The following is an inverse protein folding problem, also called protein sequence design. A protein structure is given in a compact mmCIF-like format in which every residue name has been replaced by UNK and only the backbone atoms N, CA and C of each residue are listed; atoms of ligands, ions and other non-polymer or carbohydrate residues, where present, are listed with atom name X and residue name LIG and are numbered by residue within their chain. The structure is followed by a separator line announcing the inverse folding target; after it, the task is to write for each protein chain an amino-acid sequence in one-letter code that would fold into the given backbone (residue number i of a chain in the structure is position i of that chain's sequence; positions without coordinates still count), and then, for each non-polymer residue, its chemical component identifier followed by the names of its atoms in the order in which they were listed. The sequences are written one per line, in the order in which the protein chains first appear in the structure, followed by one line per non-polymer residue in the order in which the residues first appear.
data_IF_347696903678
#
_entry.id   IF_347696903678
#
_cell.length_a   1.000
_cell.length_b   1.000
_cell.length_c   1.000
_cell.angle_alpha   90.00
_cell.angle_beta   90.00
_cell.angle_gamma   90.00
#
_symmetry.space_group_name_H-M   'P 1'
#
loop_
_entity.id
_entity.type
_entity.pdbx_description
1 polymer ?
#
# COMPACT_ATOMS: atom_id res chain seq x y z
N UNK A 1 6.74 36.21 -0.07
CA UNK A 1 6.77 34.98 -0.88
C UNK A 1 5.64 33.89 -0.39
N UNK A 2 5.14 33.09 -1.18
CA UNK A 2 4.47 31.74 -0.61
C UNK A 2 5.26 30.94 0.29
N UNK A 3 4.94 30.38 1.15
CA UNK A 3 5.99 29.23 1.75
C UNK A 3 5.97 27.72 0.70
N UNK A 4 7.03 27.36 0.97
CA UNK A 4 6.81 25.64 0.01
C UNK A 4 5.52 25.38 0.33
N UNK A 5 5.36 24.11 -0.59
CA UNK A 5 4.15 23.61 -0.65
C UNK A 5 3.80 22.60 0.57
N UNK A 6 5.01 21.98 0.97
CA UNK A 6 5.25 21.06 2.57
C UNK A 6 4.71 21.97 3.19
N UNK A 7 4.58 23.13 3.57
CA UNK A 7 4.37 23.75 4.85
C UNK A 7 2.91 24.16 4.53
N UNK A 8 2.22 24.19 3.65
CA UNK A 8 0.66 24.77 3.37
C UNK A 8 0.13 24.20 3.94
N UNK A 9 -0.88 24.48 4.88
CA UNK A 9 -1.68 23.82 5.63
C UNK A 9 -2.89 23.41 5.34
N UNK A 10 -2.89 23.16 3.73
CA UNK A 10 -4.01 22.67 2.99
C UNK A 10 -3.57 21.34 2.88
N UNK A 11 -4.30 20.56 3.03
CA UNK A 11 -4.52 18.86 3.24
C UNK A 11 -4.96 18.10 1.77
N UNK A 12 -4.11 17.95 1.15
CA UNK A 12 -3.91 17.37 -0.44
C UNK A 12 -4.10 15.97 -0.39
N UNK A 13 -5.04 15.24 -0.08
CA UNK A 13 -4.38 13.68 -0.58
C UNK A 13 -5.49 13.13 -1.84
N UNK A 14 -5.06 13.10 -2.81
CA UNK A 14 -5.55 12.52 -4.37
C UNK A 14 -4.84 11.15 -3.68
N UNK A 15 -5.67 10.17 -4.50
CA UNK A 15 -5.59 9.22 -4.25
C UNK A 15 -4.90 7.99 -5.45
N UNK A 16 -3.40 7.77 -5.58
CA UNK A 16 -2.68 7.12 -6.48
C UNK A 16 -2.75 5.69 -7.10
N UNK A 17 -3.11 5.90 -8.23
CA UNK A 17 -2.81 4.62 -8.68
C UNK A 17 -1.84 3.99 -9.83
N UNK A 18 -1.41 3.29 -9.10
CA UNK A 18 0.04 3.32 -9.67
C UNK A 18 0.07 1.82 -11.33
N UNK A 19 -1.13 1.12 -10.74
CA UNK A 19 -1.13 -0.19 -11.53
C UNK A 19 -2.42 0.90 -13.08
N UNK A 20 -2.58 1.99 -13.16
CA UNK A 20 -3.46 2.21 -14.31
C UNK A 20 -1.85 2.69 -14.96
N UNK A 21 -1.29 3.06 -14.63
CA UNK A 21 0.15 3.86 -15.35
C UNK A 21 0.81 2.43 -15.92
N UNK A 22 1.19 1.37 -15.08
CA UNK A 22 1.74 0.39 -15.68
C UNK A 22 0.65 -0.28 -17.21
N UNK A 23 -0.33 -0.55 -16.57
CA UNK A 23 -1.26 -0.96 -17.84
C UNK A 23 -1.18 0.06 -19.26
N UNK A 24 -1.35 1.15 -18.65
CA UNK A 24 -1.32 2.03 -19.82
C UNK A 24 -0.44 2.24 -20.74
N UNK A 25 0.83 2.21 -20.33
CA UNK A 25 2.07 2.07 -20.99
C UNK A 25 2.74 0.47 -21.05
N UNK A 26 1.83 -0.48 -20.53
CA UNK A 26 2.24 -2.04 -20.63
C UNK A 26 3.69 -2.23 -20.17
N UNK A 27 3.60 -1.54 -18.86
CA UNK A 27 5.36 -2.32 -18.62
C UNK A 27 5.11 -2.41 -17.13
N UNK A 28 5.98 -3.81 -16.37
CA UNK A 28 6.41 -4.50 -15.47
C UNK A 28 5.65 -3.67 -14.50
N UNK A 29 4.87 -3.46 -13.23
CA UNK A 29 4.49 -2.83 -12.33
C UNK A 29 6.00 -2.83 -11.51
N UNK A 30 6.24 -1.45 -10.59
CA UNK A 30 7.27 -0.87 -9.96
C UNK A 30 8.58 -1.52 -10.46
N UNK A 31 8.86 -1.62 -11.48
CA UNK A 31 10.48 -1.62 -12.44
C UNK A 31 10.31 -0.11 -12.38
N UNK A 32 11.85 -0.25 -12.96
CA UNK A 32 13.12 0.77 -13.16
C UNK A 32 11.95 2.09 -14.05
N UNK A 33 11.77 1.31 -15.26
CA UNK A 33 10.55 1.99 -16.38
C UNK A 33 9.35 2.66 -15.57
N UNK A 34 8.41 1.92 -15.00
CA UNK A 34 7.38 2.48 -14.82
C UNK A 34 7.70 3.37 -13.38
N UNK A 35 8.28 3.67 -12.83
CA UNK A 35 8.65 4.46 -11.60
C UNK A 35 8.99 5.51 -12.61
N UNK A 36 10.20 5.73 -13.89
CA UNK A 36 10.35 6.67 -14.54
C UNK A 36 9.22 7.22 -15.52
N UNK A 37 8.27 6.68 -15.99
CA UNK A 37 6.78 6.94 -16.56
C UNK A 37 6.33 7.55 -15.35
N UNK A 38 5.95 6.97 -14.06
CA UNK A 38 4.57 7.90 -13.22
C UNK A 38 5.34 8.77 -12.71
N UNK A 39 6.78 9.27 -12.87
CA UNK A 39 7.38 10.62 -12.16
C UNK A 39 7.00 12.21 -12.61
N UNK A 40 6.82 12.33 -13.85
CA UNK A 40 6.69 13.63 -14.11
C UNK A 40 5.06 14.01 -13.07
N UNK A 41 3.96 12.76 -13.32
CA UNK A 41 2.54 12.98 -12.70
C UNK A 41 2.51 12.94 -10.85
N UNK A 42 3.45 11.49 -10.92
CA UNK A 42 3.91 12.32 -8.76
C UNK A 42 4.35 13.47 -8.86
N UNK A 43 4.97 13.84 -9.73
CA UNK A 43 5.79 15.59 -9.21
C UNK A 43 5.19 16.53 -9.21
N UNK A 44 4.25 16.71 -10.10
CA UNK A 44 2.92 17.63 -10.38
C UNK A 44 2.23 17.33 -8.99
N UNK A 45 1.83 16.04 -8.25
CA UNK A 45 1.16 15.97 -7.14
C UNK A 45 1.55 16.58 -5.83
N UNK A 46 3.01 16.64 -5.77
CA UNK A 46 3.97 16.68 -4.98
C UNK A 46 4.44 18.46 -5.10
N UNK A 47 4.32 18.95 -5.79
CA UNK A 47 4.58 20.31 -6.11
C UNK A 47 2.91 20.96 -6.07
N UNK A 48 1.83 20.33 -6.18
CA UNK A 48 0.57 21.30 -5.88
C UNK A 48 0.29 20.97 -4.11
N UNK A 49 1.29 20.76 -3.53
CA UNK A 49 0.99 20.61 -2.34
C UNK A 49 0.87 19.02 -1.42
N UNK A 50 0.56 17.75 -2.57
CA UNK A 50 0.45 16.67 -1.89
C UNK A 50 0.71 15.89 -0.72
N UNK A 51 -0.42 15.70 0.47
CA UNK A 51 0.43 15.36 1.67
C UNK A 51 0.71 13.75 1.67
N UNK A 52 -0.39 12.49 0.79
CA UNK A 52 -0.69 11.60 1.44
C UNK A 52 -0.12 10.81 0.43
N UNK A 53 0.62 9.44 0.62
CA UNK A 53 0.88 8.25 0.07
C UNK A 53 -0.20 7.45 0.47
N UNK A 54 -0.76 7.11 -0.84
CA UNK A 54 -1.51 5.80 -0.83
C UNK A 54 -1.34 4.52 -1.31
N UNK A 55 -1.23 3.74 -0.23
CA UNK A 55 -0.60 2.40 -0.14
C UNK A 55 -1.65 1.66 -0.38
N UNK A 56 -1.57 0.51 -1.28
CA UNK A 56 -2.62 -1.03 -0.83
C UNK A 56 -1.68 -2.43 0.26
N UNK A 57 -2.14 -2.29 0.98
CA UNK A 57 -1.70 -3.48 2.16
C UNK A 57 -2.01 -4.64 1.71
N UNK A 58 -3.48 -4.80 1.08
CA UNK A 58 -4.54 -6.00 1.00
C UNK A 58 -4.67 -6.04 -0.65
N UNK A 59 -4.45 -6.83 -1.42
CA UNK A 59 -5.57 -7.38 -2.68
C UNK A 59 -6.89 -6.92 -2.75
N UNK A 60 -7.05 -5.85 -3.43
CA UNK A 60 -8.39 -5.40 -4.24
C UNK A 60 -8.78 -4.60 -3.15
N UNK A 61 -8.44 -3.51 -2.43
CA UNK A 61 -9.22 -2.90 -1.17
C UNK A 61 -10.52 -2.47 -1.79
N UNK A 62 -10.80 -1.76 -2.61
CA UNK A 62 -12.18 -1.37 -3.28
C UNK A 62 -12.52 -2.16 -4.42
N UNK A 63 -12.29 -3.60 -4.11
CA UNK A 63 -13.12 -4.81 -4.85
C UNK A 63 -13.04 -4.22 -6.66
N UNK A 64 -13.43 -3.73 -7.37
CA UNK A 64 -13.89 -3.62 -8.78
C UNK A 64 -14.38 -2.26 -8.89
N UNK A 65 -14.14 -1.24 -8.44
CA UNK A 65 -14.28 0.23 -8.06
C UNK A 65 -13.46 0.77 -9.34
N UNK A 66 -12.36 0.47 -9.45
CA UNK A 66 -11.36 0.94 -10.57
C UNK A 66 -11.34 0.28 -11.36
N UNK A 67 -11.50 0.51 -12.58
CA UNK A 67 -10.84 -0.11 -14.01
C UNK A 67 -9.38 -1.20 -13.97
N UNK A 68 -8.30 -0.53 -13.30
CA UNK A 68 -7.48 -1.21 -12.63
C UNK A 68 -7.29 -1.88 -11.29
N UNK A 69 -7.47 -3.06 -11.26
CA UNK A 69 -7.13 -3.62 -9.54
C UNK A 69 -6.26 -3.06 -8.53
N UNK A 70 -6.17 -2.73 -7.67
CA UNK A 70 -4.90 -2.58 -6.72
C UNK A 70 -4.66 -3.74 -6.01
N UNK A 71 -3.30 -4.19 -6.84
CA UNK A 71 -2.76 -5.29 -6.22
C UNK A 71 -2.14 -4.77 -4.67
N UNK A 72 -2.18 -5.76 -3.83
CA UNK A 72 -1.57 -5.64 -2.56
C UNK A 72 0.48 -5.46 -2.81
N UNK A 73 0.63 -3.94 -2.30
CA UNK A 73 2.20 -3.56 -2.16
C UNK A 73 3.22 -4.71 -1.26
N UNK A 74 2.39 -5.80 -0.54
CA UNK A 74 3.00 -6.56 0.62
C UNK A 74 2.40 -7.72 0.50
N UNK A 75 3.92 -8.59 0.36
CA UNK A 75 3.37 -9.89 0.08
C UNK A 75 2.88 -10.52 1.44
N UNK A 76 1.77 -11.55 1.38
CA UNK A 76 1.44 -11.97 2.52
C UNK A 76 1.85 -13.70 1.71
N UNK A 77 2.38 -14.08 2.62
CA UNK A 77 2.92 -16.03 2.61
C UNK A 77 2.98 -16.39 3.79
N UNK A 78 1.71 -17.61 4.06
CA UNK A 78 1.73 -18.31 4.77
C UNK A 78 2.49 -19.42 4.69
N UNK A 79 4.04 -19.50 5.38
CA UNK A 79 4.71 -21.31 5.15
C UNK A 79 4.19 -22.17 5.61
N UNK A 80 4.49 -23.41 5.24
CA UNK A 80 4.01 -25.01 5.20
C UNK A 80 3.99 -25.38 6.93
N UNK A 81 5.14 -24.47 7.50
CA UNK A 81 5.00 -24.65 9.08
C UNK A 81 3.93 -23.96 9.59
N UNK A 82 2.96 -23.24 9.15
CA UNK A 82 2.06 -22.26 9.23
C UNK A 82 2.56 -21.28 9.60
N UNK A 83 3.37 -20.14 10.15
CA UNK A 83 3.95 -19.48 10.61
C UNK A 83 3.88 -18.26 9.23
N UNK A 84 3.84 -17.14 9.49
CA UNK A 84 3.63 -15.84 8.26
C UNK A 84 5.08 -15.84 7.70
N UNK A 85 5.27 -14.83 6.46
CA UNK A 85 6.51 -14.25 6.23
C UNK A 85 5.53 -13.07 5.19
N UNK A 86 5.85 -11.54 5.39
CA UNK A 86 5.47 -10.55 4.98
C UNK A 86 6.61 -9.91 3.70
N UNK A 87 6.62 -9.60 3.02
CA UNK A 87 7.97 -8.54 2.27
C UNK A 87 7.49 -7.54 1.31
N UNK A 88 7.88 -6.58 1.92
CA UNK A 88 8.06 -5.09 1.72
C UNK A 88 8.22 -4.72 0.97
N UNK A 89 9.10 -5.10 -0.06
CA UNK A 89 9.88 -4.94 -1.17
C UNK A 89 9.10 -3.65 -2.04
N UNK A 90 8.09 -4.05 -2.75
CA UNK A 90 6.83 -3.00 -3.36
C UNK A 90 6.41 -1.66 -2.89
N UNK A 91 6.24 -2.05 -1.28
CA UNK A 91 5.37 -1.17 -0.79
C UNK A 91 6.94 -0.05 -0.62
N UNK A 92 7.81 -0.53 0.26
CA UNK A 92 9.22 0.35 0.25
C UNK A 92 9.32 0.95 -0.92
N UNK A 93 10.09 0.83 -1.98
CA UNK A 93 10.00 1.17 -3.26
C UNK A 93 8.97 2.31 -3.45
N UNK A 94 7.88 1.95 -3.47
CA UNK A 94 6.65 3.24 -4.14
C UNK A 94 6.70 4.45 -2.30
N UNK A 95 6.87 4.19 -1.26
CA UNK A 95 6.93 4.86 -0.40
C UNK A 95 8.11 6.20 -0.22
N UNK A 96 9.77 5.23 -0.91
CA UNK A 96 10.85 5.43 -1.01
C UNK A 96 10.62 6.98 -2.07
N UNK A 97 10.34 6.57 -3.32
CA UNK A 97 9.39 7.20 -4.83
C UNK A 97 8.81 8.65 -4.30
N UNK A 98 7.55 7.89 -3.98
CA UNK A 98 6.97 9.15 -3.33
C UNK A 98 7.63 10.17 -2.35
N UNK A 99 8.21 9.72 -1.42
CA UNK A 99 8.73 10.72 -0.39
C UNK A 99 10.06 11.38 -0.97
N UNK A 100 10.92 10.36 -2.16
CA UNK A 100 11.58 11.28 -3.08
C UNK A 100 11.09 12.55 -3.80
N UNK A 101 10.04 12.47 -3.83
CA UNK A 101 9.11 13.74 -4.82
C UNK A 101 8.61 14.52 -4.06
N UNK A 102 9.01 14.22 -2.50
CA UNK A 102 8.47 15.75 -1.87
C UNK A 102 7.00 14.77 -0.95
N UNK A 103 6.64 14.40 -1.39
CA UNK A 103 5.55 13.54 -0.40
C UNK A 103 5.65 12.39 1.09
N UNK A 104 5.40 13.36 1.97
CA UNK A 104 6.34 12.94 3.56
C UNK A 104 5.44 12.76 4.11
N UNK A 105 4.44 13.36 4.25
CA UNK A 105 3.57 13.77 5.81
C UNK A 105 2.72 12.68 6.20
N UNK A 106 2.25 11.67 5.50
CA UNK A 106 1.47 10.41 5.64
C UNK A 106 1.65 9.13 4.54
N UNK A 107 1.43 8.35 5.05
CA UNK A 107 0.98 6.86 4.10
C UNK A 107 -0.04 6.36 4.89
N UNK A 108 -1.09 6.57 3.89
CA UNK A 108 -2.35 5.77 4.04
C UNK A 108 -2.62 4.34 3.17
N UNK A 109 -2.45 3.06 4.83
CA UNK A 109 -2.20 1.64 3.88
C UNK A 109 -3.44 1.55 3.77
N UNK A 110 -4.15 0.93 2.89
CA UNK A 110 -5.64 0.75 2.84
C UNK A 110 -5.49 -0.96 2.26
N UNK A 111 -6.86 -1.98 2.72
CA UNK A 111 -7.28 -1.62 4.29
C UNK A 111 -7.22 -3.10 5.28
N UNK A 112 -7.49 -2.62 6.54
CA UNK A 112 -8.13 -3.92 6.79
C UNK A 112 -9.86 -4.41 7.09
N UNK A 113 -10.27 -3.33 6.34
CA UNK A 113 -11.80 -3.05 6.20
C UNK A 113 -12.16 -3.28 4.80
N UNK A 114 -11.47 -4.20 3.67
CA UNK A 114 -11.76 -3.49 2.17
C UNK A 114 -12.95 -3.77 1.86
N UNK A 115 -13.40 -3.47 1.41
CA UNK A 115 -14.96 -3.36 0.50
C UNK A 115 -15.86 -4.67 0.52
N UNK A 116 -14.69 -5.45 -0.06
CA UNK A 116 -15.25 -7.14 0.32
C UNK A 116 -14.17 -7.89 1.22
N UNK A 117 -15.08 -8.14 2.54
CA UNK A 117 -14.15 -8.84 3.47
C UNK A 117 -13.40 -10.55 3.00
N UNK A 118 -12.71 -10.47 2.40
CA UNK A 118 -11.97 -11.45 1.92
C UNK A 118 -10.71 -11.01 1.92
N UNK A 119 -9.47 -11.56 2.16
CA UNK A 119 -7.97 -11.37 2.24
C UNK A 119 -6.78 -12.41 1.61
N UNK A 120 -7.02 -12.04 0.62
CA UNK A 120 -5.58 -13.00 -0.01
C UNK A 120 -4.46 -12.70 0.38
N UNK A 121 -3.90 -14.15 0.10
CA UNK A 121 -2.55 -14.45 0.53
C UNK A 121 -2.00 -15.94 -0.36
N UNK A 122 -0.78 -16.44 -0.02
CA UNK A 122 -0.40 -17.54 -0.41
C UNK A 122 -0.19 -18.27 0.30
N UNK A 123 -0.21 -19.48 0.07
CA UNK A 123 -0.04 -20.44 1.22
C UNK A 123 1.22 -21.50 0.01
N UNK A 124 1.90 -21.54 1.07
CA UNK A 124 2.87 -22.45 0.33
C UNK A 124 2.51 -23.69 0.73
N UNK A 125 1.96 -24.01 1.85
CA UNK A 125 2.11 -25.89 1.82
C UNK A 125 1.06 -26.41 0.61
N UNK A 126 -0.35 -25.68 0.36
CA UNK A 126 -0.79 -25.95 -1.22
C UNK A 126 -0.33 -25.47 -2.43
N UNK A 127 0.84 -24.31 -2.40
CA UNK A 127 1.30 -23.41 -3.45
C UNK A 127 0.32 -22.46 -4.24
N UNK A 128 -0.54 -22.24 -4.04
CA UNK A 128 -1.42 -21.47 -4.35
C UNK A 128 -2.04 -20.42 -3.55
N UNK A 129 -2.67 -19.25 -4.16
CA UNK A 129 -3.25 -18.52 -3.34
C UNK A 129 -4.76 -18.84 -2.94
N UNK A 130 -4.83 -18.36 -1.77
CA UNK A 130 -6.02 -18.26 -0.92
C UNK A 130 -6.91 -17.58 -0.53
N UNK A 131 -7.93 -17.45 -0.05
CA UNK A 131 -8.19 -16.21 0.53
C UNK A 131 -9.20 -16.71 1.98
N UNK A 132 -8.99 -15.73 2.84
CA UNK A 132 -9.60 -15.73 4.26
C UNK A 132 -10.70 -14.76 4.17
N UNK A 133 -12.27 -15.42 4.41
CA UNK A 133 -13.16 -14.74 4.35
C UNK A 133 -13.55 -14.25 5.99
N UNK A 134 -14.12 -13.29 6.68
CA UNK A 134 -13.60 -12.77 8.02
C UNK A 134 -13.84 -11.69 8.04
N UNK A 135 -14.76 -11.14 9.59
CA UNK A 135 -15.14 -9.95 9.95
C UNK A 135 -14.52 -9.19 10.79
N UNK A 136 -14.43 -8.17 11.42
CA UNK A 136 -14.31 -7.80 12.39
C UNK A 136 -14.51 -8.12 13.64
N UNK A 137 -13.60 -8.49 14.53
CA UNK A 137 -14.22 -9.52 15.55
C UNK A 137 -14.27 -11.00 15.53
N UNK A 138 -14.11 -11.44 14.26
CA UNK A 138 -13.91 -12.74 14.48
C UNK A 138 -12.45 -13.31 14.93
N UNK A 139 -12.13 -14.54 15.77
CA UNK A 139 -10.86 -15.26 15.86
C UNK A 139 -10.22 -14.88 14.54
N UNK A 140 -10.62 -15.69 13.45
CA UNK A 140 -9.90 -15.72 12.23
C UNK A 140 -9.10 -14.62 11.59
N UNK A 141 -10.37 -13.15 11.93
CA UNK A 141 -9.82 -12.06 11.31
C UNK A 141 -8.55 -11.22 12.41
N UNK A 142 -8.74 -11.36 13.19
CA UNK A 142 -8.04 -11.03 14.31
C UNK A 142 -6.55 -11.81 14.39
N UNK A 143 -6.57 -13.11 14.38
CA UNK A 143 -5.12 -13.84 14.32
C UNK A 143 -4.53 -13.10 12.80
N UNK A 144 -5.36 -13.28 11.93
CA UNK A 144 -4.65 -12.46 10.40
C UNK A 144 -3.84 -11.70 10.66
N UNK A 145 -4.61 -10.72 11.12
CA UNK A 145 -4.40 -9.22 11.08
C UNK A 145 -3.52 -8.94 12.29
N UNK A 146 -3.47 -9.75 13.12
CA UNK A 146 -2.51 -9.28 14.53
C UNK A 146 -0.91 -9.48 13.88
N UNK A 147 -0.93 -10.99 13.37
CA UNK A 147 0.51 -11.26 13.07
C UNK A 147 1.33 -10.04 11.53
N UNK A 148 0.35 -9.64 10.85
CA UNK A 148 0.71 -8.62 9.62
C UNK A 148 1.00 -7.17 10.75
N UNK A 149 0.03 -6.83 11.54
CA UNK A 149 0.42 -5.64 12.51
C UNK A 149 1.57 -5.73 13.08
N UNK A 150 1.74 -6.30 13.92
CA UNK A 150 3.14 -6.95 14.48
C UNK A 150 4.67 -6.63 13.73
N UNK A 151 4.39 -7.50 12.86
CA UNK A 151 5.60 -7.20 11.83
C UNK A 151 5.63 -6.13 10.93
N UNK A 152 4.50 -5.86 10.66
CA UNK A 152 5.00 -4.01 9.80
C UNK A 152 4.78 -3.18 10.74
N UNK A 153 4.70 -3.00 12.16
CA UNK A 153 4.68 -2.19 13.21
C UNK A 153 6.66 -2.70 13.32
N UNK A 154 7.31 -3.12 13.30
CA UNK A 154 8.55 -3.15 13.57
C UNK A 154 8.99 -2.78 12.15
N UNK A 155 8.92 -3.49 10.82
CA UNK A 155 9.63 -2.54 9.51
C UNK A 155 9.08 -1.26 9.74
N UNK A 156 8.10 -0.64 9.83
CA UNK A 156 7.56 0.81 9.35
C UNK A 156 9.06 1.55 11.08
N UNK A 157 8.78 0.88 12.06
CA UNK A 157 9.71 1.55 12.92
C UNK A 157 11.46 1.86 12.22
N UNK A 158 11.84 0.29 12.15
CA UNK A 158 12.85 0.36 11.15
C UNK A 158 13.47 1.11 10.41
N UNK A 159 12.27 1.55 9.42
CA UNK A 159 12.34 2.45 7.84
C UNK A 159 11.84 3.74 8.92
N UNK A 160 11.83 4.23 10.06
CA UNK A 160 11.12 5.71 10.39
C UNK A 160 10.24 6.33 9.74
N UNK A 161 9.08 5.30 9.59
CA UNK A 161 7.67 5.58 8.78
C UNK A 161 6.83 5.58 9.71
N UNK A 162 7.16 4.97 11.06
CA UNK A 162 5.89 4.20 11.61
C UNK A 162 5.05 5.70 12.84
N UNK A 163 4.95 7.00 12.63
CA UNK A 163 4.15 7.71 13.16
C UNK A 163 3.82 8.54 12.22
N UNK A 164 4.03 8.06 10.66
CA UNK A 164 3.49 9.18 9.55
C UNK A 164 2.68 7.56 8.71
N UNK A 165 2.14 6.85 9.41
CA UNK A 165 1.66 5.25 8.54
C UNK A 165 0.14 5.28 9.57
N UNK A 166 -0.79 5.48 8.67
CA UNK A 166 -2.58 4.99 8.88
C UNK A 166 -2.74 3.81 8.76
N UNK A 167 -3.49 3.00 9.38
CA UNK A 167 -4.13 2.43 8.43
C UNK A 167 -5.73 3.21 8.07
N UNK A 168 -5.91 2.84 6.77
CA UNK A 168 -7.14 4.05 5.78
C UNK A 168 -8.13 2.94 5.99
N UNK A 169 -9.39 3.37 6.43
CA UNK A 169 -10.63 3.09 5.55
C UNK A 169 -11.46 3.41 4.70
N UNK A 170 -12.43 3.21 3.63
CA UNK A 170 -13.11 4.14 3.11
C UNK A 170 -14.53 3.56 3.08
#
# INVERSE_FOLDING_TARGET
TLPPPSEWAFHLDLWQNPYAVSRYYNVEPFSKEHFDLMRPLMKLYADAGGKVITASIMHKPWNGQTYDAFESMVTWLKKADGTWYFDYTVFDKWVEFMIDLGVKKQISCYSMVPWRLSFQYFDQASNSFKFLEAKPGEAAYEEFWINMLQDFAKHLKAKGWFDITHIAMD
#
